data_IF_436840792110
#
_entry.id   IF_436840792110
#
_cell.length_a   1.000
_cell.length_b   1.000
_cell.length_c   1.000
_cell.angle_alpha   90.00
_cell.angle_beta   90.00
_cell.angle_gamma   90.00
#
_symmetry.space_group_name_H-M   'P 1'
#
loop_
_entity.id
_entity.type
_entity.pdbx_description
1 polymer ?
#
# COMPACT_ATOMS: atom_id res chain seq x y z
N UNK A 1 -12.55 -26.65 53.29
CA UNK A 1 -13.46 -26.89 52.00
C UNK A 1 -12.71 -25.22 51.69
N UNK A 2 -11.93 -24.37 50.90
CA UNK A 2 -11.73 -23.24 50.24
C UNK A 2 -12.75 -23.38 49.13
N UNK A 3 -13.75 -22.74 48.79
CA UNK A 3 -14.54 -22.64 47.54
C UNK A 3 -13.88 -21.76 46.23
N UNK A 4 -13.58 -22.23 45.33
CA UNK A 4 -12.49 -21.54 44.47
C UNK A 4 -13.82 -20.64 43.59
N UNK A 5 -13.44 -19.32 43.66
CA UNK A 5 -14.61 -18.44 42.88
C UNK A 5 -13.94 -18.56 41.17
N UNK A 6 -14.45 -18.71 40.23
CA UNK A 6 -14.64 -18.53 39.16
C UNK A 6 -14.51 -16.98 38.74
N UNK A 7 -13.55 -16.31 38.64
CA UNK A 7 -13.78 -15.02 38.08
C UNK A 7 -14.39 -15.03 36.31
N UNK A 8 -15.33 -14.20 36.78
CA UNK A 8 -16.50 -14.35 35.17
C UNK A 8 -15.22 -13.34 34.20
N UNK A 9 -14.77 -13.78 33.36
CA UNK A 9 -14.57 -12.67 32.63
C UNK A 9 -15.65 -11.90 31.15
N UNK A 10 -15.52 -10.86 32.06
CA UNK A 10 -16.54 -9.94 31.34
C UNK A 10 -15.96 -9.69 29.76
N UNK A 11 -16.54 -9.98 29.34
CA UNK A 11 -15.97 -9.35 27.97
C UNK A 11 -16.87 -8.01 27.30
N UNK A 12 -16.19 -6.58 27.94
CA UNK A 12 -16.46 -5.05 27.75
C UNK A 12 -16.73 -5.20 26.06
N UNK A 13 -17.96 -4.57 25.86
CA UNK A 13 -18.15 -4.61 24.39
C UNK A 13 -17.32 -3.55 23.29
N UNK A 14 -17.16 -2.76 24.39
CA UNK A 14 -15.89 -1.27 24.12
C UNK A 14 -14.49 -2.24 23.80
N UNK A 15 -14.17 -3.07 23.93
CA UNK A 15 -13.01 -4.35 23.49
C UNK A 15 -12.80 -4.87 22.23
N UNK A 16 -14.14 -4.78 21.78
CA UNK A 16 -14.17 -5.30 20.94
C UNK A 16 -14.84 -4.37 19.57
N UNK A 17 -15.18 -3.20 19.61
CA UNK A 17 -15.16 -2.66 18.69
C UNK A 17 -14.15 -1.99 18.64
N UNK A 18 -13.02 -1.50 19.70
CA UNK A 18 -11.99 -1.01 19.45
C UNK A 18 -10.86 -2.18 18.16
N UNK A 19 -10.96 -3.32 18.93
CA UNK A 19 -10.50 -4.49 17.98
C UNK A 19 -11.22 -4.36 16.60
N UNK A 20 -12.08 -4.12 16.07
CA UNK A 20 -12.74 -4.61 14.94
C UNK A 20 -12.10 -3.46 14.10
N UNK A 21 -12.06 -1.74 15.09
CA UNK A 21 -11.30 -0.59 14.30
C UNK A 21 -9.56 -0.93 13.86
N UNK A 22 -8.85 -1.41 15.20
CA UNK A 22 -7.63 -1.91 14.71
C UNK A 22 -7.22 -2.95 13.40
N UNK A 23 -8.63 -4.19 13.53
CA UNK A 23 -8.26 -4.64 12.16
C UNK A 23 -8.18 -4.44 11.46
N UNK A 24 -9.53 -3.17 11.13
CA UNK A 24 -9.91 -2.81 9.75
C UNK A 24 -8.88 -1.43 9.18
N UNK A 25 -8.17 -0.99 9.99
CA UNK A 25 -7.09 0.10 9.98
C UNK A 25 -6.28 -0.96 9.23
N UNK A 26 -5.36 -1.82 9.97
CA UNK A 26 -4.30 -2.28 9.84
C UNK A 26 -4.80 -3.20 8.17
N UNK A 27 -5.96 -3.76 7.74
CA UNK A 27 -6.71 -4.20 6.69
C UNK A 27 -5.96 -3.44 5.75
N UNK A 28 -6.52 -1.45 6.13
CA UNK A 28 -6.77 -0.92 4.76
C UNK A 28 -5.38 -0.25 4.69
N UNK A 29 -4.41 0.01 5.76
CA UNK A 29 -2.90 -0.01 5.67
C UNK A 29 -2.57 -0.89 4.51
N UNK A 30 -2.69 -2.12 4.78
CA UNK A 30 -2.24 -2.76 3.63
C UNK A 30 -2.47 -3.04 2.69
N UNK A 31 -3.89 -2.81 2.40
CA UNK A 31 -4.21 -2.38 0.66
C UNK A 31 -3.54 -1.20 0.34
N UNK A 32 -3.14 -0.63 1.49
CA UNK A 32 -2.53 0.98 0.45
C UNK A 32 -1.11 0.44 0.07
N UNK A 33 -0.72 -0.05 0.82
CA UNK A 33 0.76 -1.02 0.97
C UNK A 33 0.67 -2.25 -0.22
N UNK A 34 0.05 -2.30 -0.65
CA UNK A 34 0.11 -3.39 -2.15
C UNK A 34 -0.14 -2.66 -2.99
N UNK A 35 -0.47 -1.20 -3.38
CA UNK A 35 -0.42 -0.37 -4.27
C UNK A 35 1.08 0.01 -4.84
N UNK A 36 1.38 -0.21 -6.22
CA UNK A 36 0.06 -0.12 -7.13
C UNK A 36 0.00 -2.14 -7.55
N UNK A 37 -1.14 -2.51 -7.57
CA UNK A 37 -1.67 -3.51 -8.60
C UNK A 37 -1.66 -3.65 -10.08
N UNK A 38 -0.91 -4.15 -11.05
CA UNK A 38 -1.12 -3.90 -12.26
C UNK A 38 -2.20 -5.26 -12.51
N UNK A 39 -2.87 -5.06 -13.59
CA UNK A 39 -3.74 -6.00 -14.01
C UNK A 39 -3.31 -7.39 -14.36
N UNK A 40 -4.38 -8.17 -14.14
CA UNK A 40 -3.47 -9.88 -13.78
C UNK A 40 -2.66 -10.31 -12.80
N UNK A 41 -2.50 -9.11 -12.06
CA UNK A 41 -1.84 -9.47 -10.66
C UNK A 41 -2.60 -10.04 -9.51
N UNK A 42 -2.61 -10.82 -9.08
CA UNK A 42 -2.85 -12.55 -8.26
C UNK A 42 -2.98 -11.54 -6.26
N UNK A 43 -4.02 -11.60 -5.93
CA UNK A 43 -4.04 -11.33 -4.22
C UNK A 43 -3.16 -11.57 -3.47
N UNK A 44 -2.72 -12.82 -4.02
CA UNK A 44 -1.07 -12.99 -2.81
C UNK A 44 0.54 -12.50 -3.32
N UNK A 45 0.15 -12.05 -4.67
CA UNK A 45 1.35 -10.94 -5.03
C UNK A 45 0.80 -9.87 -4.32
N UNK A 46 -0.20 -9.36 -4.17
CA UNK A 46 -0.18 -8.16 -3.32
C UNK A 46 -0.18 -8.13 -1.96
N UNK A 47 -0.17 -9.35 -1.39
CA UNK A 47 -0.32 -9.57 0.35
C UNK A 47 1.06 -9.29 0.64
N UNK A 48 1.78 -10.39 -0.56
CA UNK A 48 3.53 -10.62 -0.05
C UNK A 48 4.06 -9.18 -0.68
N UNK A 49 3.80 -8.14 -1.24
CA UNK A 49 4.03 -7.19 -1.89
C UNK A 49 3.78 -5.93 -0.28
N UNK A 50 2.90 -5.55 0.04
CA UNK A 50 2.64 -5.07 1.40
C UNK A 50 3.53 -5.62 2.77
N UNK A 51 3.34 -7.06 3.07
CA UNK A 51 4.05 -7.67 3.85
C UNK A 51 5.40 -7.59 3.54
N UNK A 52 6.27 -7.17 2.98
CA UNK A 52 7.38 -7.13 2.53
C UNK A 52 7.56 -5.37 3.10
N UNK A 53 6.93 -4.30 2.47
CA UNK A 53 6.97 -3.57 2.71
C UNK A 53 6.69 -2.66 4.58
N UNK A 54 6.04 -3.83 5.22
CA UNK A 54 5.98 -3.71 6.06
C UNK A 54 7.04 -3.98 7.25
N UNK A 55 7.47 -5.33 6.56
CA UNK A 55 8.64 -5.91 7.10
C UNK A 55 9.94 -5.06 6.92
N UNK A 56 10.23 -4.47 6.82
CA UNK A 56 11.01 -3.33 6.80
C UNK A 56 10.99 -2.21 7.86
N UNK A 57 10.29 -2.07 8.63
CA UNK A 57 9.76 -1.36 10.27
C UNK A 57 9.30 -2.38 11.26
N UNK A 58 9.54 -3.59 11.09
CA UNK A 58 9.48 -4.51 12.07
C UNK A 58 11.13 -5.59 12.71
N UNK A 59 11.26 -5.62 13.59
CA UNK A 59 12.31 -6.09 14.00
C UNK A 59 12.58 -7.81 13.25
N UNK A 60 11.11 -8.45 13.32
CA UNK A 60 10.93 -9.89 12.77
C UNK A 60 10.30 -9.44 11.48
N UNK A 61 10.41 -10.48 10.02
CA UNK A 61 9.39 -10.05 8.81
C UNK A 61 8.68 -10.58 8.60
N UNK A 62 7.51 -10.23 8.56
CA UNK A 62 5.69 -10.64 8.94
C UNK A 62 5.93 -11.85 7.56
N UNK A 63 5.01 -12.50 8.36
CA UNK A 63 5.16 -14.10 7.13
C UNK A 63 4.04 -13.80 6.54
N UNK A 64 3.59 -14.47 5.30
CA UNK A 64 2.38 -14.16 4.33
C UNK A 64 1.38 -14.81 5.11
N UNK A 65 1.01 -15.80 6.00
CA UNK A 65 -0.21 -16.09 6.61
C UNK A 65 -0.64 -15.02 7.49
N UNK A 66 0.03 -14.56 8.48
CA UNK A 66 -0.08 -13.00 9.24
C UNK A 66 -0.70 -12.14 8.80
N UNK A 67 -0.01 -11.55 7.51
CA UNK A 67 -0.03 -10.72 6.32
C UNK A 67 -1.77 -10.93 5.53
N UNK A 68 -1.95 -12.58 5.48
CA UNK A 68 -3.48 -12.86 4.87
C UNK A 68 -4.19 -12.64 5.86
N UNK A 69 -3.83 -13.02 7.42
CA UNK A 69 -5.21 -12.78 8.18
C UNK A 69 -4.97 -11.43 8.29
N UNK A 70 -5.03 -10.52 8.79
CA UNK A 70 -4.76 -9.23 8.58
C UNK A 70 -5.70 -8.64 7.53
N UNK A 71 -4.82 -9.12 5.94
CA UNK A 71 -5.76 -8.66 4.77
C UNK A 71 -6.89 -9.02 4.76
N UNK A 72 -7.84 -9.93 4.96
CA UNK A 72 -8.72 -10.46 5.03
C UNK A 72 -10.10 -10.06 6.37
N UNK A 73 -9.37 -9.49 7.36
CA UNK A 73 -10.07 -8.93 8.40
C UNK A 73 -10.09 -10.02 9.74
N UNK A 74 -9.85 -11.11 9.31
CA UNK A 74 -9.67 -12.75 10.08
C UNK A 74 -8.79 -12.55 11.29
N UNK A 75 -7.88 -11.49 11.49
CA UNK A 75 -6.73 -11.28 12.52
C UNK A 75 -7.58 -11.14 14.07
N UNK A 76 -6.91 -12.15 14.70
CA UNK A 76 -8.00 -12.02 16.27
C UNK A 76 -7.09 -10.70 17.74
N UNK A 77 -6.25 -10.25 16.98
CA UNK A 77 -5.69 -8.97 17.07
C UNK A 77 -4.62 -8.52 16.28
N UNK A 78 -4.36 -7.13 16.62
CA UNK A 78 -2.96 -6.53 15.93
C UNK A 78 -1.70 -6.05 17.58
N UNK A 79 -0.69 -6.43 16.92
CA UNK A 79 0.10 -6.37 18.20
C UNK A 79 0.70 -4.84 17.52
N UNK A 80 0.73 -4.22 18.47
CA UNK A 80 1.45 -2.80 18.82
C UNK A 80 2.42 -2.32 17.11
N UNK A 81 3.47 -3.22 17.50
CA UNK A 81 4.51 -3.23 16.64
C UNK A 81 4.23 -3.45 15.33
N UNK A 82 3.44 -4.24 14.87
CA UNK A 82 2.75 -4.72 13.58
C UNK A 82 1.68 -3.46 12.61
N UNK A 83 1.27 -2.66 13.87
CA UNK A 83 0.39 -1.51 13.32
C UNK A 83 0.89 -0.13 13.41
N UNK A 84 2.46 -0.04 14.07
CA UNK A 84 3.38 1.40 13.81
C UNK A 84 3.72 0.86 12.70
N UNK A 85 4.53 -0.24 12.21
CA UNK A 85 5.05 -0.92 11.31
C UNK A 85 4.33 -0.50 10.02
N UNK A 86 2.96 -0.86 9.96
CA UNK A 86 2.01 -0.47 8.99
C UNK A 86 1.89 1.03 8.80
N UNK A 87 1.59 2.12 9.62
CA UNK A 87 1.78 3.74 9.70
C UNK A 87 2.90 4.13 8.94
N UNK A 88 3.97 3.17 9.57
CA UNK A 88 5.35 3.98 8.86
C UNK A 88 5.79 3.77 7.24
N UNK A 89 5.54 2.36 7.05
CA UNK A 89 5.32 1.39 5.85
C UNK A 89 4.07 2.90 4.85
N UNK A 90 2.91 2.88 5.40
CA UNK A 90 2.06 3.50 4.81
C UNK A 90 2.37 5.01 4.56
N UNK A 91 3.28 5.64 5.22
CA UNK A 91 3.76 6.92 5.83
C UNK A 91 4.82 7.46 4.31
N UNK A 92 6.05 6.49 4.80
CA UNK A 92 6.81 6.35 3.73
C UNK A 92 6.33 6.04 2.05
N UNK A 93 5.83 5.53 1.91
CA UNK A 93 4.92 4.90 0.45
C UNK A 93 4.38 6.54 0.02
N UNK A 94 3.58 6.60 0.87
CA UNK A 94 2.92 8.37 0.53
C UNK A 94 4.17 9.20 -0.03
N UNK A 95 5.24 9.49 1.00
CA UNK A 95 6.00 10.75 0.81
C UNK A 95 7.02 10.51 -0.17
N UNK A 96 7.27 9.06 -0.76
CA UNK A 96 7.77 8.51 -1.93
C UNK A 96 7.26 8.48 -3.21
N UNK A 97 5.57 8.67 -3.01
CA UNK A 97 4.55 8.86 -4.40
C UNK A 97 4.55 10.08 -4.54
N UNK A 98 4.51 11.44 -3.46
CA UNK A 98 4.21 12.58 -3.70
C UNK A 98 5.67 13.72 -3.72
N UNK A 99 6.70 12.54 -4.03
CA UNK A 99 8.55 13.05 -4.30
C UNK A 99 8.58 12.71 -5.67
N UNK A 100 7.54 11.29 -6.09
CA UNK A 100 8.11 11.33 -7.49
C UNK A 100 7.16 12.16 -8.68
N UNK A 101 5.89 12.26 -8.02
CA UNK A 101 5.00 13.48 -8.52
C UNK A 101 5.18 14.93 -8.44
N UNK A 102 6.18 15.26 -7.79
CA UNK A 102 6.66 16.62 -7.89
C UNK A 102 7.94 16.28 -8.82
N UNK A 103 8.29 15.41 -9.10
CA UNK A 103 9.86 14.83 -9.75
C UNK A 103 8.98 14.88 -11.23
N UNK A 104 8.06 14.49 -11.57
CA UNK A 104 7.71 14.36 -12.78
C UNK A 104 6.96 15.81 -13.49
N UNK A 105 6.06 16.63 -12.36
CA UNK A 105 5.33 17.91 -12.77
C UNK A 105 7.16 18.92 -13.18
N UNK A 106 7.83 18.99 -11.99
CA UNK A 106 8.99 19.63 -12.54
C UNK A 106 9.92 19.33 -13.66
N UNK A 107 10.08 17.92 -14.51
CA UNK A 107 10.55 17.39 -15.18
C UNK A 107 9.14 18.27 -16.53
N UNK A 108 7.76 17.86 -16.33
CA UNK A 108 7.08 18.82 -17.62
C UNK A 108 7.31 19.83 -17.62
N UNK A 109 7.20 20.59 -16.36
CA UNK A 109 7.60 22.00 -16.67
C UNK A 109 8.87 22.74 -17.48
N UNK A 110 10.07 21.68 -17.30
CA UNK A 110 11.22 21.82 -17.78
C UNK A 110 10.75 21.31 -19.59
N UNK A 111 10.84 20.46 -19.66
CA UNK A 111 10.62 20.11 -21.25
C UNK A 111 9.12 21.44 -21.62
N UNK A 112 8.25 21.78 -21.17
CA UNK A 112 7.33 22.84 -21.76
C UNK A 112 8.59 24.02 -22.00
N UNK A 113 9.58 24.13 -21.38
CA UNK A 113 10.40 25.34 -21.13
C UNK A 113 11.07 25.03 -23.03
N UNK A 114 11.54 24.13 -22.30
CA UNK A 114 12.64 24.11 -23.61
C UNK A 114 11.71 23.56 -25.29
N UNK A 115 11.15 23.17 -25.23
CA UNK A 115 9.82 23.31 -26.38
C UNK A 115 9.64 24.31 -27.11
N UNK A 116 9.59 25.74 -26.01
CA UNK A 116 9.08 27.13 -26.46
C UNK A 116 10.60 27.88 -27.09
N UNK A 117 11.63 27.11 -26.26
CA UNK A 117 13.08 27.24 -26.87
C UNK A 117 13.68 26.97 -27.70
N UNK A 118 13.33 25.62 -28.14
CA UNK A 118 13.96 25.08 -29.09
C UNK A 118 13.13 24.47 -30.29
N UNK A 119 12.75 25.00 -31.20
CA UNK A 119 11.78 24.19 -31.91
C UNK A 119 12.44 22.70 -32.58
N UNK A 120 13.49 22.29 -32.72
CA UNK A 120 14.19 21.02 -32.69
C UNK A 120 13.70 20.12 -31.57
N UNK A 121 13.01 20.47 -30.19
CA UNK A 121 13.31 19.87 -29.33
C UNK A 121 12.37 17.73 -29.46
N UNK A 122 12.84 17.31 -29.46
CA UNK A 122 12.26 16.46 -29.92
C UNK A 122 11.18 15.80 -28.68
N UNK A 123 10.41 16.48 -28.14
CA UNK A 123 8.84 15.90 -27.14
C UNK A 123 8.22 14.59 -27.16
N UNK A 124 8.20 14.62 -29.22
CA UNK A 124 7.25 13.71 -29.56
C UNK A 124 7.97 12.24 -29.24
N UNK A 125 9.39 12.34 -29.55
CA UNK A 125 9.91 11.36 -29.04
C UNK A 125 10.03 10.92 -27.80
N UNK A 126 10.33 11.53 -26.94
CA UNK A 126 10.31 11.30 -25.58
C UNK A 126 9.02 11.24 -24.51
N UNK A 127 7.94 11.45 -25.45
CA UNK A 127 6.36 10.88 -24.85
C UNK A 127 6.53 9.40 -25.47
N UNK A 128 6.82 9.15 -26.86
CA UNK A 128 7.08 7.68 -27.40
C UNK A 128 7.66 7.06 -26.35
N UNK A 129 8.84 7.16 -25.86
CA UNK A 129 9.64 6.73 -24.75
C UNK A 129 8.95 6.08 -24.02
N UNK A 130 8.15 6.78 -22.74
CA UNK A 130 7.58 7.69 -21.97
C UNK A 130 6.48 6.42 -21.96
N UNK A 131 5.64 6.30 -23.10
CA UNK A 131 4.31 5.05 -23.18
C UNK A 131 4.97 3.72 -23.44
N UNK A 132 6.12 3.97 -23.61
CA UNK A 132 6.66 1.87 -23.95
C UNK A 132 7.63 2.15 -22.46
N UNK A 133 8.17 3.14 -21.84
CA UNK A 133 8.32 2.72 -20.33
C UNK A 133 7.29 2.32 -19.39
N UNK A 134 6.20 2.87 -19.89
CA UNK A 134 5.33 2.14 -18.72
C UNK A 134 4.86 0.96 -18.79
N UNK A 135 4.74 -0.27 -17.35
CA UNK A 135 4.62 -1.55 -17.74
C UNK A 135 3.48 -1.64 -18.24
N UNK A 136 3.25 -2.80 -19.16
CA UNK A 136 2.32 -3.38 -20.05
C UNK A 136 0.94 -3.64 -19.86
N UNK A 137 0.81 -3.36 -18.31
CA UNK A 137 0.07 -3.12 -17.67
C UNK A 137 -0.97 -1.81 -17.36
N UNK A 138 -0.85 -1.25 -18.00
CA UNK A 138 -1.90 -0.19 -17.57
C UNK A 138 -2.53 0.92 -19.49
N UNK A 139 -2.37 -0.27 -20.17
CA UNK A 139 -2.91 -0.38 -21.38
C UNK A 139 -5.01 0.00 -21.21
N UNK A 140 -4.95 1.18 -21.71
CA UNK A 140 -6.80 1.27 -22.61
C UNK A 140 -7.36 0.44 -23.16
N UNK A 141 -8.37 -0.42 -22.61
CA UNK A 141 -9.30 -1.05 -23.29
C UNK A 141 -10.05 0.24 -24.15
N UNK A 142 -9.62 0.79 -24.87
CA UNK A 142 -10.39 1.37 -25.72
C UNK A 142 -11.53 0.49 -26.44
N UNK A 143 -12.64 0.35 -25.75
CA UNK A 143 -13.94 -0.42 -26.51
C UNK A 143 -14.32 0.29 -27.79
N UNK A 144 -13.86 0.16 -28.72
CA UNK A 144 -14.72 0.45 -29.91
C UNK A 144 -15.73 -0.11 -30.59
N UNK A 145 -16.87 0.50 -30.73
CA UNK A 145 -18.12 0.21 -31.29
C UNK A 145 -18.52 -0.96 -32.10
#
# INVERSE_FOLDING_TARGET
MSEFHPEKSENHPERTVLLMSAVCEASDLMRALAQPCPPGDSIKSAINRAARRASRFLAKPMSFGRAEDIWRKEARAIRAEEMDALRRASKREQETRDEAQALEARLARIEAALVAIDPDFHSDAIDALRRAARPIGQGTHQVTP
#
